data_IF_736202090213
#
_entry.id   IF_736202090213
#
_cell.length_a   1.000
_cell.length_b   1.000
_cell.length_c   1.000
_cell.angle_alpha   90.00
_cell.angle_beta   90.00
_cell.angle_gamma   90.00
#
_symmetry.space_group_name_H-M   'P 1'
#
loop_
_entity.id
_entity.type
_entity.pdbx_description
1 polymer ?
#
# COMPACT_ATOMS: atom_id res chain seq x y z
N UNK A 1 -20.58 14.29 22.57
CA UNK A 1 -19.80 14.69 24.02
C UNK A 1 -19.67 16.50 24.11
N UNK A 2 -19.12 16.33 22.53
CA UNK A 2 -18.63 18.38 22.72
C UNK A 2 -19.79 19.03 22.11
N UNK A 3 -20.95 18.81 21.36
CA UNK A 3 -21.68 19.46 21.19
C UNK A 3 -22.93 19.20 22.32
N UNK A 4 -22.77 18.26 23.11
CA UNK A 4 -23.48 18.64 24.31
C UNK A 4 -23.58 19.27 25.50
N UNK A 5 -22.05 19.29 25.57
CA UNK A 5 -21.22 19.98 26.51
C UNK A 5 -21.09 21.60 26.09
N UNK A 6 -21.19 22.06 24.92
CA UNK A 6 -21.07 23.25 24.54
C UNK A 6 -22.88 23.94 24.27
N UNK A 7 -23.59 23.34 24.15
CA UNK A 7 -24.97 23.53 24.23
C UNK A 7 -25.49 23.70 25.73
N UNK A 8 -25.29 22.88 26.51
CA UNK A 8 -25.25 23.11 28.26
C UNK A 8 -24.38 24.40 28.34
N UNK A 9 -23.65 24.63 27.84
CA UNK A 9 -22.50 26.06 28.64
C UNK A 9 -23.32 27.36 28.22
N UNK A 10 -23.55 27.05 26.78
CA UNK A 10 -24.57 28.47 26.11
C UNK A 10 -26.32 28.50 26.33
N UNK A 11 -26.31 27.57 27.16
CA UNK A 11 -27.78 27.75 27.94
C UNK A 11 -28.71 27.60 26.97
N UNK A 12 -28.63 26.61 25.80
CA UNK A 12 -29.50 26.17 24.82
C UNK A 12 -30.21 24.88 25.45
N UNK A 13 -29.33 23.81 25.80
CA UNK A 13 -29.64 22.75 26.63
C UNK A 13 -29.38 22.35 28.27
N UNK A 14 -29.80 21.33 28.85
CA UNK A 14 -29.43 21.02 30.14
C UNK A 14 -28.78 19.55 30.43
N UNK A 15 -27.44 20.02 31.39
CA UNK A 15 -26.71 19.15 31.53
C UNK A 15 -27.34 17.85 32.11
N UNK A 16 -27.00 16.82 32.06
CA UNK A 16 -27.41 15.39 33.32
C UNK A 16 -26.19 14.90 33.77
N UNK A 17 -26.11 14.04 34.90
CA UNK A 17 -25.24 14.27 36.12
C UNK A 17 -24.20 13.00 35.21
N UNK A 18 -24.39 12.27 34.61
CA UNK A 18 -23.61 11.02 33.70
C UNK A 18 -22.54 11.56 32.76
N UNK A 19 -22.93 13.07 32.79
CA UNK A 19 -22.21 13.98 31.39
C UNK A 19 -20.96 14.75 32.40
N UNK A 20 -21.23 15.15 33.13
CA UNK A 20 -20.04 15.34 34.01
C UNK A 20 -19.53 14.48 35.29
N UNK A 21 -19.77 13.13 35.30
CA UNK A 21 -18.98 12.03 36.18
C UNK A 21 -17.64 12.07 35.32
N UNK A 22 -16.20 11.81 35.98
CA UNK A 22 -15.37 11.88 35.68
C UNK A 22 -14.71 10.62 35.21
N UNK A 23 -15.06 9.43 36.20
CA UNK A 23 -15.04 8.23 35.70
C UNK A 23 -15.77 7.79 34.40
N UNK A 24 -16.75 7.52 34.68
CA UNK A 24 -17.55 7.52 33.21
C UNK A 24 -16.76 8.16 32.11
N UNK A 25 -16.60 9.39 31.68
CA UNK A 25 -15.93 10.47 30.76
C UNK A 25 -14.59 9.84 30.76
N UNK A 26 -13.64 9.49 31.35
CA UNK A 26 -12.53 8.21 31.24
C UNK A 26 -12.51 7.30 30.83
N UNK A 27 -13.60 6.18 31.02
CA UNK A 27 -13.98 5.04 30.15
C UNK A 27 -14.46 5.44 29.03
N UNK A 28 -15.60 5.95 28.74
CA UNK A 28 -16.17 6.66 27.43
C UNK A 28 -15.17 7.11 26.23
N UNK A 29 -13.50 8.01 26.99
CA UNK A 29 -12.73 8.45 26.01
C UNK A 29 -11.78 7.07 25.85
N UNK A 30 -11.57 6.08 26.61
CA UNK A 30 -10.59 5.22 26.33
C UNK A 30 -11.07 4.23 25.43
N UNK A 31 -12.37 3.80 25.51
CA UNK A 31 -13.25 3.16 24.67
C UNK A 31 -13.38 3.91 23.15
N UNK A 32 -13.53 5.02 23.03
CA UNK A 32 -13.24 5.89 21.99
C UNK A 32 -12.56 5.60 21.20
N UNK A 33 -10.86 6.14 21.94
CA UNK A 33 -9.49 5.61 21.60
C UNK A 33 -9.13 4.34 20.86
N UNK A 34 -9.92 3.01 21.38
CA UNK A 34 -9.61 1.99 21.06
C UNK A 34 -10.57 1.66 19.90
N UNK A 35 -11.39 2.24 19.79
CA UNK A 35 -12.54 2.16 18.33
C UNK A 35 -11.75 2.97 17.18
N UNK A 36 -11.46 4.02 17.57
CA UNK A 36 -10.75 4.57 16.34
C UNK A 36 -10.18 4.35 16.14
N UNK A 37 -8.47 3.98 17.17
CA UNK A 37 -7.34 2.85 16.54
C UNK A 37 -7.58 1.73 15.54
N UNK A 38 -8.76 1.07 16.09
CA UNK A 38 -8.95 -0.39 15.93
C UNK A 38 -9.88 0.14 14.13
N UNK A 39 -10.66 0.80 14.16
CA UNK A 39 -10.78 1.00 13.08
C UNK A 39 -10.10 1.71 11.74
N UNK A 40 -9.08 2.45 12.22
CA UNK A 40 -7.86 2.77 11.49
C UNK A 40 -7.64 1.38 10.43
N UNK A 41 -7.16 0.40 11.42
CA UNK A 41 -6.94 -0.99 10.95
C UNK A 41 -7.31 -1.63 9.98
N UNK A 42 -8.71 -1.78 10.44
CA UNK A 42 -9.74 -2.24 9.47
C UNK A 42 -9.88 -1.68 8.39
N UNK A 43 -9.77 0.02 8.02
CA UNK A 43 -9.56 0.36 7.34
C UNK A 43 -8.45 0.20 5.91
N UNK A 44 -7.17 0.37 6.82
CA UNK A 44 -6.09 -0.22 6.19
C UNK A 44 -5.81 -1.63 6.16
N UNK A 45 -6.39 -2.72 6.72
CA UNK A 45 -6.23 -3.93 6.36
C UNK A 45 -7.61 -4.24 5.24
N UNK A 46 -8.79 -3.29 4.89
CA UNK A 46 -9.96 -3.31 3.48
C UNK A 46 -8.89 -2.93 2.55
N UNK A 47 -8.09 -1.86 2.48
CA UNK A 47 -7.28 -1.35 1.14
C UNK A 47 -6.47 -2.32 1.15
N UNK A 48 -5.46 -2.96 1.85
CA UNK A 48 -4.62 -3.79 1.50
C UNK A 48 -5.07 -5.03 0.77
N UNK A 49 -6.51 -5.80 1.03
CA UNK A 49 -7.04 -6.61 1.04
C UNK A 49 -7.55 -6.44 -0.85
N UNK A 50 -8.13 -5.39 -0.89
CA UNK A 50 -8.23 -5.02 -1.95
C UNK A 50 -7.52 -4.87 -3.23
N UNK A 51 -6.13 -4.35 -2.78
CA UNK A 51 -4.83 -4.61 -3.56
C UNK A 51 -4.26 -5.63 -4.04
N UNK A 52 -4.52 -6.24 -2.64
CA UNK A 52 -4.15 -8.06 -3.20
C UNK A 52 -5.35 -8.54 -3.87
N UNK A 53 -6.27 -8.51 -4.41
CA UNK A 53 -7.54 -8.94 -5.35
C UNK A 53 -7.06 -8.06 -6.39
N UNK A 54 -6.61 -6.75 -6.82
CA UNK A 54 -6.27 -6.33 -7.83
C UNK A 54 -5.26 -6.91 -8.51
N UNK A 55 -4.22 -7.34 -7.86
CA UNK A 55 -2.82 -7.78 -8.26
C UNK A 55 -3.11 -9.21 -8.71
N UNK A 56 -4.00 -9.64 -8.04
CA UNK A 56 -4.00 -11.31 -8.49
C UNK A 56 -4.34 -12.08 -10.18
N UNK A 57 -3.14 -12.73 -10.02
CA UNK A 57 -2.90 -13.22 -11.53
C UNK A 57 -2.13 -12.10 -12.38
N UNK A 58 -1.59 -11.16 -12.11
CA UNK A 58 -0.96 -9.49 -12.84
C UNK A 58 0.19 -9.50 -12.43
N UNK A 59 0.96 -9.33 -13.16
CA UNK A 59 1.98 -8.38 -13.21
C UNK A 59 2.35 -6.81 -13.66
N UNK A 60 2.71 -6.15 -12.94
CA UNK A 60 3.10 -4.90 -13.41
C UNK A 60 4.34 -4.17 -13.03
N UNK A 61 4.94 -3.29 -14.09
CA UNK A 61 6.11 -2.59 -13.49
C UNK A 61 5.74 -1.62 -13.38
N UNK A 62 6.40 -0.87 -12.03
CA UNK A 62 5.24 0.60 -11.63
C UNK A 62 6.94 1.60 -11.33
N UNK A 63 6.41 2.78 -11.13
CA UNK A 63 7.78 3.72 -10.62
C UNK A 63 7.19 3.95 -8.91
N UNK A 64 8.51 3.56 -8.10
CA UNK A 64 8.34 3.94 -7.14
C UNK A 64 9.68 4.66 -6.58
N UNK A 65 9.33 5.23 -5.27
CA UNK A 65 10.57 5.90 -4.78
C UNK A 65 11.13 5.16 -3.14
N UNK A 66 12.26 4.59 -3.16
CA UNK A 66 13.39 4.45 -1.62
C UNK A 66 12.55 5.49 -0.54
N UNK A 67 11.82 4.80 0.33
CA UNK A 67 11.68 5.94 1.45
C UNK A 67 12.82 5.13 2.30
N UNK A 68 13.25 4.30 2.92
CA UNK A 68 13.96 3.86 3.80
C UNK A 68 14.74 2.95 3.09
N UNK A 69 16.47 2.98 3.66
CA UNK A 69 17.42 1.92 3.39
C UNK A 69 17.45 1.51 4.56
N UNK A 70 17.25 0.15 4.39
CA UNK A 70 17.71 -0.77 5.51
C UNK A 70 18.61 -1.91 5.23
N UNK A 71 19.44 -1.51 6.46
CA UNK A 71 20.86 -3.09 6.14
C UNK A 71 20.43 -4.45 5.52
N UNK A 72 19.23 -5.41 5.09
CA UNK A 72 18.64 -5.84 4.56
C UNK A 72 17.60 -5.70 3.52
N UNK A 73 17.00 -4.66 3.28
CA UNK A 73 16.30 -4.09 2.68
C UNK A 73 15.84 -2.97 2.20
N UNK A 74 15.39 -2.10 0.50
CA UNK A 74 14.48 -0.89 0.85
C UNK A 74 13.31 -1.03 0.83
N UNK A 75 12.85 -0.22 1.84
CA UNK A 75 11.31 0.07 1.83
C UNK A 75 10.78 0.89 0.57
N UNK A 76 10.24 0.44 -0.22
CA UNK A 76 9.91 1.47 -1.31
C UNK A 76 8.70 1.67 -1.68
N UNK A 77 8.06 3.02 -1.37
CA UNK A 77 6.36 3.58 -2.15
C UNK A 77 6.32 4.00 -3.68
N UNK A 78 5.10 3.31 -4.03
CA UNK A 78 4.45 3.37 -5.36
C UNK A 78 3.53 4.24 -5.30
N UNK A 79 4.16 5.42 -5.75
CA UNK A 79 2.69 7.01 -5.48
C UNK A 79 1.23 6.71 -6.26
N UNK A 80 1.59 5.39 -7.33
CA UNK A 80 0.40 5.32 -7.98
C UNK A 80 -0.95 4.41 -7.43
N UNK A 81 -0.46 3.46 -6.64
CA UNK A 81 -1.29 2.72 -5.26
C UNK A 81 -1.36 3.28 -4.21
N UNK A 82 -0.36 4.06 -3.83
CA UNK A 82 -0.41 4.29 -2.47
C UNK A 82 0.20 3.27 -1.48
N UNK A 83 0.79 2.42 -2.39
CA UNK A 83 1.90 1.35 -1.47
C UNK A 83 3.35 0.48 -1.06
N UNK A 84 2.99 0.74 0.42
CA UNK A 84 4.57 0.71 0.38
C UNK A 84 4.97 -0.99 0.62
N UNK A 85 5.91 -1.11 -0.01
CA UNK A 85 6.45 -2.38 -0.07
C UNK A 85 8.01 -2.79 0.64
N UNK A 86 8.44 -4.07 1.17
CA UNK A 86 9.94 -3.97 1.40
C UNK A 86 10.40 -4.91 -0.05
N UNK A 87 11.37 -4.62 -0.29
CA UNK A 87 12.24 -5.03 -1.64
C UNK A 87 13.60 -5.86 -0.54
N UNK A 88 13.59 -7.19 -0.47
CA UNK A 88 15.04 -7.96 0.26
C UNK A 88 15.83 -7.99 -0.53
N UNK A 89 17.11 -7.14 -0.20
CA UNK A 89 18.34 -7.34 -1.00
C UNK A 89 18.77 -8.73 -0.71
N UNK A 90 18.84 -8.91 0.63
CA UNK A 90 19.67 -10.39 1.24
C UNK A 90 18.80 -11.57 0.91
N UNK A 91 19.19 -13.06 0.03
CA UNK A 91 19.33 -14.05 0.65
C UNK A 91 19.70 -14.52 1.49
N UNK A 92 19.21 -14.40 2.93
CA UNK A 92 20.25 -15.20 3.43
C UNK A 92 19.09 -16.42 3.65
N UNK A 93 19.75 -17.89 3.58
CA UNK A 93 19.64 -19.16 3.85
C UNK A 93 18.67 -19.11 4.60
N UNK A 94 17.29 -20.57 3.97
CA UNK A 94 16.22 -20.79 5.14
C UNK A 94 15.19 -20.28 5.18
N UNK A 95 14.11 -20.27 3.59
CA UNK A 95 12.79 -20.45 3.42
C UNK A 95 12.37 -20.73 4.64
N UNK A 96 11.80 -19.58 5.07
CA UNK A 96 9.86 -20.18 5.91
C UNK A 96 9.06 -20.16 5.12
N UNK A 97 9.18 -19.35 3.58
CA UNK A 97 8.10 -19.37 2.82
C UNK A 97 7.92 -20.08 1.33
N UNK A 98 8.83 -20.75 1.60
CA UNK A 98 8.60 -21.98 -0.07
C UNK A 98 9.31 -21.39 -1.38
N UNK A 99 9.54 -20.23 -1.23
CA UNK A 99 10.09 -19.30 -2.67
C UNK A 99 11.09 -19.87 -2.96
N UNK A 100 11.62 -20.67 -3.76
CA UNK A 100 13.12 -21.14 -4.44
C UNK A 100 13.47 -19.31 -5.09
N UNK A 101 14.03 -18.77 -4.17
CA UNK A 101 15.23 -17.77 -4.76
C UNK A 101 16.35 -17.78 -4.96
N UNK A 102 16.93 -17.78 -6.43
CA UNK A 102 18.24 -18.05 -6.74
C UNK A 102 19.17 -17.43 -5.74
N UNK A 103 20.24 -18.31 -5.56
CA UNK A 103 21.16 -17.84 -4.70
C UNK A 103 22.25 -16.84 -5.42
N UNK A 104 21.89 -15.51 -4.86
CA UNK A 104 22.78 -14.62 -5.98
C UNK A 104 23.62 -14.74 -5.25
N UNK A 105 24.81 -14.64 -6.24
CA UNK A 105 25.81 -14.40 -5.52
C UNK A 105 26.57 -12.89 -5.56
N UNK A 106 25.42 -12.27 -5.27
CA UNK A 106 25.89 -10.56 -5.46
C UNK A 106 25.31 -10.01 -4.30
N UNK A 107 26.86 -9.58 -3.28
CA UNK A 107 26.82 -9.16 -2.34
C UNK A 107 26.32 -7.23 -2.21
N UNK A 108 25.21 -7.14 -1.18
CA UNK A 108 25.02 -5.60 -1.13
C UNK A 108 25.83 -4.88 -0.26
N UNK A 109 26.33 -4.30 -0.33
CA UNK A 109 27.43 -3.53 1.11
C UNK A 109 26.01 -2.26 2.02
N UNK A 110 25.84 -2.37 3.08
CA UNK A 110 25.43 -1.54 3.89
C UNK A 110 26.69 -0.18 4.28
N UNK A 111 26.14 1.03 4.29
CA UNK A 111 26.59 1.96 4.66
C UNK A 111 26.38 2.93 5.55
N UNK A 112 26.34 2.18 6.92
CA UNK A 112 25.85 3.19 8.31
C UNK A 112 25.75 4.48 8.62
N UNK A 113 26.79 5.33 7.82
CA UNK A 113 26.72 6.71 8.42
C UNK A 113 25.93 7.57 7.30
N UNK A 114 25.71 6.76 5.75
CA UNK A 114 25.32 7.36 4.58
C UNK A 114 23.50 7.16 4.75
N UNK A 115 23.35 5.71 5.32
CA UNK A 115 22.25 4.70 5.02
C UNK A 115 21.91 4.86 3.53
N UNK A 116 22.54 4.08 3.19
CA UNK A 116 23.07 3.79 1.36
C UNK A 116 23.06 2.24 1.87
N UNK A 117 22.39 1.50 0.34
CA UNK A 117 23.00 0.04 -0.19
C UNK A 117 24.31 0.20 -1.53
N UNK A 118 24.76 -0.13 -1.27
CA UNK A 118 25.89 -0.61 -2.68
C UNK A 118 25.80 -1.77 -2.94
N UNK A 119 25.80 -1.84 -4.37
CA UNK A 119 25.86 -3.13 -5.38
C UNK A 119 27.00 -3.12 -6.78
N UNK A 120 28.07 -3.18 -6.35
CA UNK A 120 28.76 -2.46 -7.76
C UNK A 120 29.02 -1.12 -7.55
N UNK A 121 28.36 -1.09 -8.82
CA UNK A 121 28.46 0.68 -9.37
C UNK A 121 26.96 1.09 -9.13
N UNK A 122 26.18 0.38 -8.38
CA UNK A 122 24.57 1.01 -8.47
C UNK A 122 24.89 1.00 -6.78
N UNK A 123 24.01 2.28 -6.64
CA UNK A 123 24.09 2.85 -5.28
C UNK A 123 22.57 3.55 -4.85
N UNK A 124 22.12 2.44 -3.94
CA UNK A 124 20.44 2.99 -3.64
C UNK A 124 20.35 4.10 -2.00
N UNK A 125 20.09 5.51 -2.19
CA UNK A 125 19.71 6.13 -1.59
C UNK A 125 18.52 6.42 -1.01
N UNK A 126 18.16 7.39 -0.29
CA UNK A 126 16.98 7.98 -0.04
C UNK A 126 16.20 8.20 -0.89
N UNK A 127 15.14 8.62 -0.87
CA UNK A 127 13.86 8.98 -2.37
C UNK A 127 14.79 8.82 -3.86
N UNK A 128 15.60 8.03 -3.82
CA UNK A 128 15.51 7.51 -5.25
C UNK A 128 14.71 6.49 -5.63
N UNK A 129 14.46 7.30 -7.55
CA UNK A 129 13.40 6.95 -8.00
C UNK A 129 13.71 5.38 -8.46
N UNK A 130 13.15 4.28 -8.60
CA UNK A 130 13.31 3.12 -8.85
C UNK A 130 12.13 2.50 -9.50
N UNK A 131 12.32 1.47 -10.59
CA UNK A 131 11.06 0.51 -11.62
C UNK A 131 11.18 -0.67 -10.55
N UNK A 132 10.17 -1.22 -10.41
CA UNK A 132 9.90 -2.20 -9.27
C UNK A 132 8.32 -3.01 -10.08
N UNK A 133 8.69 -4.22 -10.38
CA UNK A 133 7.68 -5.22 -10.53
C UNK A 133 6.88 -5.74 -9.33
N UNK A 134 5.26 -5.59 -9.66
CA UNK A 134 4.72 -5.88 -8.68
C UNK A 134 3.92 -7.43 -8.46
N UNK A 135 3.97 -8.39 -7.76
CA UNK A 135 3.24 -9.53 -7.95
C UNK A 135 2.56 -10.27 -6.74
N UNK A 136 1.44 -10.68 -6.89
CA UNK A 136 0.75 -11.50 -5.65
C UNK A 136 1.66 -12.84 -5.53
N UNK A 137 1.81 -13.08 -4.40
CA UNK A 137 2.76 -14.32 -3.76
C UNK A 137 1.17 -14.83 -3.05
N UNK A 138 0.49 -16.14 -3.95
CA UNK A 138 -0.69 -16.95 -3.55
C UNK A 138 0.21 -18.32 -3.19
N UNK A 139 1.60 -18.53 -2.56
CA UNK A 139 2.12 -19.68 -2.00
C UNK A 139 1.08 -20.56 -0.61
N UNK A 140 1.16 -19.25 0.03
CA UNK A 140 0.35 -19.63 1.54
C UNK A 140 -1.09 -18.90 1.07
N UNK A 141 -2.67 -19.17 1.37
CA UNK A 141 -4.11 -18.97 0.84
C UNK A 141 -4.59 -17.80 2.64
N UNK A 142 -3.36 -17.95 3.08
CA UNK A 142 -4.05 -17.24 4.75
C UNK A 142 -3.03 -15.90 4.92
N UNK A 143 -1.72 -16.15 3.97
CA UNK A 143 -0.85 -14.76 4.32
C UNK A 143 -0.42 -14.64 2.52
N UNK A 144 -1.28 -14.35 1.63
CA UNK A 144 -1.02 -13.83 0.80
C UNK A 144 -0.22 -12.55 0.65
N UNK A 145 0.50 -12.36 0.01
CA UNK A 145 1.62 -11.35 0.14
C UNK A 145 2.06 -10.58 -1.09
N UNK A 146 1.93 -9.35 -0.74
CA UNK A 146 2.51 -7.99 -2.30
C UNK A 146 4.26 -8.81 -2.60
N UNK A 147 4.76 -8.99 -3.73
CA UNK A 147 6.11 -9.26 -3.48
C UNK A 147 6.62 -7.88 -4.68
N UNK A 148 7.79 -7.33 -4.44
CA UNK A 148 8.42 -6.37 -4.96
C UNK A 148 9.37 -7.01 -5.42
N UNK A 149 9.69 -6.87 -7.10
CA UNK A 149 11.03 -7.31 -7.47
C UNK A 149 11.63 -6.01 -8.26
N UNK A 150 13.11 -5.67 -8.02
CA UNK A 150 13.60 -4.90 -8.47
C UNK A 150 13.94 -4.67 -10.29
N UNK A 151 13.34 -3.95 -11.07
CA UNK A 151 13.23 -3.93 -12.68
C UNK A 151 14.29 -2.70 -12.91
N UNK A 152 14.26 -1.45 -12.52
CA UNK A 152 15.57 -0.86 -12.52
C UNK A 152 15.36 -0.07 -11.09
N UNK A 153 16.88 0.31 -11.28
CA UNK A 153 18.47 0.08 -11.90
C UNK A 153 18.11 -1.47 -12.19
N UNK A 154 18.91 -1.86 -13.31
CA UNK A 154 18.67 -3.12 -13.42
C UNK A 154 20.72 -3.86 -13.03
N UNK A 155 20.79 -4.61 -11.89
CA UNK A 155 21.17 -5.20 -10.83
C UNK A 155 21.58 -7.02 -11.89
N UNK A 156 22.38 -7.55 -12.68
CA UNK A 156 22.42 -8.38 -13.37
C UNK A 156 22.20 -9.67 -12.22
N UNK A 157 21.19 -10.57 -12.07
CA UNK A 157 21.20 -11.68 -11.20
C UNK A 157 20.04 -11.38 -10.35
N UNK A 158 20.10 -9.92 -10.15
CA UNK A 158 19.21 -9.50 -8.85
C UNK A 158 17.73 -8.86 -10.01
N UNK A 159 17.83 -8.32 -10.64
CA UNK A 159 16.74 -7.60 -11.07
C UNK A 159 16.15 -8.39 -12.19
N UNK A 160 15.00 -7.74 -12.46
CA UNK A 160 14.08 -8.51 -13.45
C UNK A 160 13.73 -8.20 -14.69
N UNK A 161 13.85 -8.38 -16.14
CA UNK A 161 13.71 -8.14 -17.15
C UNK A 161 12.70 -7.44 -17.37
N UNK A 162 12.48 -6.32 -17.64
CA UNK A 162 11.40 -5.72 -18.54
C UNK A 162 10.59 -6.21 -19.74
N UNK A 163 9.13 -6.46 -19.07
CA UNK A 163 8.33 -7.10 -19.56
C UNK A 163 7.48 -5.81 -20.90
N UNK A 164 8.33 -5.72 -22.07
CA UNK A 164 8.35 -4.64 -22.63
C UNK A 164 7.86 -5.70 -24.41
N UNK A 165 6.57 -6.40 -24.06
CA UNK A 165 6.04 -6.74 -25.54
C UNK A 165 4.67 -5.72 -25.43
N UNK A 166 4.74 -5.12 -26.54
CA UNK A 166 3.63 -4.04 -26.79
C UNK A 166 2.06 -4.25 -26.88
N UNK A 167 1.22 -4.11 -26.88
CA UNK A 167 0.01 -4.22 -27.55
C UNK A 167 -0.66 -2.32 -27.76
N UNK A 168 0.28 -1.79 -28.68
CA UNK A 168 -0.61 -0.49 -28.91
C UNK A 168 -0.88 -0.96 -30.76
N UNK A 169 -2.03 -1.38 -30.59
CA UNK A 169 -2.97 -1.53 -31.81
C UNK A 169 -4.09 -2.27 -31.11
N UNK A 170 -5.16 -1.28 -30.71
CA UNK A 170 -6.86 -0.82 -31.28
C UNK A 170 -7.00 0.14 -30.63
N UNK A 171 -7.34 1.31 -31.23
CA UNK A 171 -7.79 2.37 -31.28
C UNK A 171 -9.51 1.62 -31.31
N UNK A 172 -10.44 1.73 -30.26
CA UNK A 172 -12.04 1.50 -30.29
C UNK A 172 -12.80 2.64 -29.64
N UNK A 173 -12.81 3.41 -30.53
CA UNK A 173 -13.89 4.80 -29.84
C UNK A 173 -14.89 4.40 -29.37
N UNK A 174 -15.34 3.97 -28.24
CA UNK A 174 -16.85 4.29 -27.28
C UNK A 174 -16.80 5.18 -26.88
N UNK A 175 -18.16 6.39 -27.17
CA UNK A 175 -18.04 7.67 -26.70
C UNK A 175 -19.19 6.98 -25.95
N UNK A 176 -19.47 7.97 -24.58
CA UNK A 176 -20.66 7.66 -23.21
C UNK A 176 -22.02 7.97 -23.81
N UNK A 177 -22.97 7.02 -23.01
CA UNK A 177 -23.93 6.76 -23.29
C UNK A 177 -24.89 7.69 -22.87
N UNK A 178 -25.78 8.29 -24.09
CA UNK A 178 -26.34 9.62 -23.90
C UNK A 178 -27.94 9.01 -23.09
N UNK A 179 -28.66 9.62 -22.17
CA UNK A 179 -29.64 9.51 -21.35
C UNK A 179 -30.92 9.45 -22.13
N UNK A 180 -31.56 8.02 -22.21
CA UNK A 180 -32.87 7.82 -22.54
C UNK A 180 -34.00 8.85 -21.55
N UNK A 181 -34.62 9.98 -22.48
CA UNK A 181 -35.74 10.77 -22.49
C UNK A 181 -37.13 9.88 -22.29
N UNK A 182 -37.83 9.76 -21.27
CA UNK A 182 -38.95 9.04 -21.68
C UNK A 182 -40.10 10.63 -22.49
N UNK A 183 -40.85 10.28 -23.47
CA UNK A 183 -41.82 11.29 -24.06
C UNK A 183 -43.01 10.40 -24.49
N UNK A 184 -44.32 11.04 -23.74
CA UNK A 184 -45.23 10.77 -23.69
C UNK A 184 -46.11 10.33 -25.32
N UNK A 185 -46.71 9.67 -25.40
CA UNK A 185 -47.81 8.86 -26.48
C UNK A 185 -48.88 9.44 -25.55
N UNK A 186 -49.33 10.58 -26.56
CA UNK A 186 -50.61 10.80 -26.70
C UNK A 186 -51.99 10.26 -27.83
N UNK A 187 -52.92 9.72 -27.16
CA UNK A 187 -54.01 8.66 -28.18
C UNK A 187 -54.74 9.95 -28.78
N UNK A 188 -54.84 9.53 -29.92
CA UNK A 188 -56.29 9.78 -30.92
C UNK A 188 -56.99 9.15 -31.02
#
# INVERSE_FOLDING_TARGET
MVHRLLAASIGADSTYAQLLDRKSNEELCHNLNYRHKMAQYAGRASVALNTHLFFRGKEEDEEGYVLFVRKNALQVLIPKYGLEGTLYLKSDKDGKDGVERVKSEIVFTFNEEDHTQRCGDVVFHSFDPVTVRLSLDSSNVQHEKLIFRLVKPYIKGFSVETTTEGTDSQAVSAAPPSKKTKKDKKKK
#
